data_IF_381286575288
#
_entry.id   IF_381286575288
#
_cell.length_a   1.000
_cell.length_b   1.000
_cell.length_c   1.000
_cell.angle_alpha   90.00
_cell.angle_beta   90.00
_cell.angle_gamma   90.00
#
_symmetry.space_group_name_H-M   'P 1'
#
loop_
_entity.id
_entity.type
_entity.pdbx_description
1 polymer ?
#
# COMPACT_ATOMS: atom_id res chain seq x y z
N UNK A 1 5.28 19.07 9.94
CA UNK A 1 3.78 19.33 10.10
C UNK A 1 3.43 17.77 9.96
N UNK A 2 3.52 17.58 11.20
CA UNK A 2 3.18 16.02 11.33
C UNK A 2 1.65 15.30 11.56
N UNK A 3 0.99 15.17 10.49
CA UNK A 3 -0.16 14.51 10.35
C UNK A 3 0.28 13.29 10.92
N UNK A 4 -0.11 13.22 12.21
CA UNK A 4 -0.31 11.57 12.93
C UNK A 4 -0.99 10.81 12.47
N UNK A 5 -0.52 9.78 11.88
CA UNK A 5 -0.75 9.08 11.26
C UNK A 5 -1.61 7.86 12.41
N UNK A 6 -2.72 8.55 13.16
CA UNK A 6 -2.83 7.21 14.37
C UNK A 6 -2.93 5.45 13.71
N UNK A 7 -1.74 5.14 14.73
CA UNK A 7 -1.47 3.74 14.44
C UNK A 7 -2.60 2.80 15.03
N UNK A 8 -2.97 2.57 13.69
CA UNK A 8 -4.51 1.50 14.23
C UNK A 8 -3.77 0.11 14.89
N UNK A 9 -4.51 -0.36 16.09
CA UNK A 9 -3.87 -1.19 17.07
C UNK A 9 -4.09 -2.22 16.28
N UNK A 10 -3.06 -3.48 16.23
CA UNK A 10 -2.97 -4.76 15.78
C UNK A 10 -4.32 -5.60 16.05
N UNK A 11 -5.07 -5.81 17.00
CA UNK A 11 -5.85 -5.87 17.52
C UNK A 11 -7.56 -5.60 16.51
N UNK A 12 -7.11 -4.37 16.45
CA UNK A 12 -8.60 -3.54 15.65
C UNK A 12 -8.26 -3.70 13.77
N UNK A 13 -6.91 -4.33 13.61
CA UNK A 13 -6.53 -4.56 11.89
C UNK A 13 -6.82 -5.82 11.66
N UNK A 14 -6.52 -6.96 13.36
CA UNK A 14 -7.14 -8.14 12.71
C UNK A 14 -9.01 -8.64 13.19
N UNK A 15 -9.11 -7.54 13.83
CA UNK A 15 -11.07 -7.44 13.44
C UNK A 15 -11.17 -7.25 12.31
N UNK A 16 -10.94 -5.87 11.86
CA UNK A 16 -11.52 -5.87 10.19
C UNK A 16 -11.04 -6.72 9.46
N UNK A 17 -9.82 -7.16 9.40
CA UNK A 17 -9.43 -8.33 8.17
C UNK A 17 -10.73 -9.75 8.49
N UNK A 18 -10.39 -9.86 9.62
CA UNK A 18 -11.46 -10.91 9.92
C UNK A 18 -12.96 -10.86 9.47
N UNK A 19 -13.30 -9.59 9.50
CA UNK A 19 -14.68 -9.42 8.59
C UNK A 19 -14.34 -9.24 7.49
N UNK A 20 -14.02 -8.77 6.78
CA UNK A 20 -13.67 -8.77 5.41
C UNK A 20 -12.95 -10.43 4.58
N UNK A 21 -12.54 -10.84 5.45
CA UNK A 21 -12.04 -12.25 4.61
C UNK A 21 -13.50 -13.11 4.67
N UNK A 22 -14.27 -12.86 5.16
CA UNK A 22 -15.96 -13.52 5.08
C UNK A 22 -16.09 -13.12 3.54
N UNK A 23 -16.32 -12.20 2.69
CA UNK A 23 -16.32 -11.30 1.90
C UNK A 23 -15.98 -11.74 0.80
N UNK A 24 -14.60 -11.87 1.03
CA UNK A 24 -13.53 -12.16 -0.09
C UNK A 24 -13.66 -13.52 -0.43
N UNK A 25 -13.81 -14.56 0.36
CA UNK A 25 -13.50 -15.61 0.72
C UNK A 25 -14.79 -16.05 -0.36
N UNK A 26 -16.38 -15.24 -0.64
CA UNK A 26 -17.30 -15.89 -1.21
C UNK A 26 -17.45 -14.82 -2.27
N UNK A 27 -16.27 -14.12 -2.67
CA UNK A 27 -16.71 -13.28 -4.19
C UNK A 27 -16.05 -14.27 -5.08
N UNK A 28 -17.20 -14.34 -6.20
CA UNK A 28 -17.05 -15.20 -7.21
C UNK A 28 -15.24 -14.78 -8.09
N UNK A 29 -15.09 -15.79 -8.79
CA UNK A 29 -13.38 -15.43 -9.87
C UNK A 29 -13.82 -13.75 -10.97
N UNK A 30 -15.30 -14.13 -10.95
CA UNK A 30 -15.46 -12.53 -12.12
C UNK A 30 -14.98 -11.02 -11.05
N UNK A 31 -15.56 -11.29 -9.87
CA UNK A 31 -15.53 -10.19 -8.88
C UNK A 31 -14.06 -9.85 -8.56
N UNK A 32 -13.54 -10.81 -8.39
CA UNK A 32 -11.83 -10.56 -7.94
C UNK A 32 -10.89 -10.28 -9.23
N UNK A 33 -11.08 -10.79 -10.44
CA UNK A 33 -10.91 -10.18 -11.51
C UNK A 33 -11.30 -8.82 -11.82
N UNK A 34 -12.29 -8.60 -11.87
CA UNK A 34 -12.64 -6.75 -11.70
C UNK A 34 -12.06 -5.91 -10.84
N UNK A 35 -12.11 -6.88 -9.40
CA UNK A 35 -11.03 -5.76 -8.55
C UNK A 35 -9.41 -5.40 -9.22
N UNK A 36 -8.79 -6.71 -9.12
CA UNK A 36 -7.34 -6.86 -9.63
C UNK A 36 -7.23 -5.80 -10.77
N UNK A 37 -8.07 -6.04 -11.91
CA UNK A 37 -8.00 -4.95 -13.22
C UNK A 37 -8.09 -3.31 -12.97
N UNK A 38 -9.32 -2.96 -11.84
CA UNK A 38 -9.33 -2.06 -11.28
C UNK A 38 -8.17 -1.66 -10.72
N UNK A 39 -7.94 -2.59 -10.02
CA UNK A 39 -6.42 -1.96 -9.25
C UNK A 39 -5.21 -1.55 -10.06
N UNK A 40 -5.22 -2.24 -11.23
CA UNK A 40 -4.36 -1.93 -12.56
C UNK A 40 -4.35 -0.76 -13.18
N UNK A 41 -5.62 -0.13 -12.99
CA UNK A 41 -5.70 0.88 -13.94
C UNK A 41 -5.72 1.95 -12.87
N UNK A 42 -5.96 1.64 -11.70
CA UNK A 42 -5.43 2.82 -10.34
C UNK A 42 -4.60 2.94 -10.35
N UNK A 43 -3.14 2.26 -10.59
CA UNK A 43 -1.78 2.45 -10.15
C UNK A 43 -1.57 2.81 -11.16
N UNK A 44 -1.88 2.92 -12.55
CA UNK A 44 -1.75 3.42 -13.66
C UNK A 44 -1.82 5.10 -13.61
N UNK A 45 -3.25 5.51 -13.18
CA UNK A 45 -3.54 6.39 -13.33
C UNK A 45 -3.33 7.64 -12.21
N UNK A 46 -2.69 6.95 -11.09
CA UNK A 46 -2.22 7.53 -9.72
C UNK A 46 -0.56 6.95 -9.81
N UNK A 47 0.03 7.02 -10.85
CA UNK A 47 1.12 6.50 -10.89
C UNK A 47 2.37 7.94 -10.28
N UNK A 48 2.33 9.21 -10.77
CA UNK A 48 2.34 10.95 -10.35
C UNK A 48 2.29 10.30 -8.37
N UNK A 49 1.25 10.21 -8.20
CA UNK A 49 0.84 10.19 -6.59
C UNK A 49 2.08 9.39 -6.13
N UNK A 50 1.84 7.61 -6.61
CA UNK A 50 2.76 6.80 -5.85
C UNK A 50 4.08 7.31 -5.73
N UNK A 51 4.83 7.66 -6.76
CA UNK A 51 5.90 8.11 -7.36
C UNK A 51 6.32 8.96 -6.45
N UNK A 52 5.58 10.31 -6.03
CA UNK A 52 6.16 11.25 -5.35
C UNK A 52 6.30 10.94 -3.87
N UNK A 53 5.16 9.98 -3.30
CA UNK A 53 5.13 9.20 -1.79
C UNK A 53 6.78 8.14 -1.78
N UNK A 54 6.97 7.88 -2.90
CA UNK A 54 8.13 6.76 -2.63
C UNK A 54 9.56 7.86 -2.76
N UNK A 55 9.84 8.65 -3.61
CA UNK A 55 10.57 9.41 -3.56
C UNK A 55 10.86 10.23 -1.82
N UNK A 56 9.70 10.78 -1.41
CA UNK A 56 9.33 10.80 0.02
C UNK A 56 10.19 10.03 0.98
N UNK A 57 9.74 8.74 0.52
CA UNK A 57 10.62 7.69 1.47
C UNK A 57 11.71 7.36 1.14
N UNK A 58 12.19 7.33 -0.08
CA UNK A 58 13.61 7.22 -0.07
C UNK A 58 14.59 8.30 0.58
N UNK A 59 14.19 9.45 0.46
CA UNK A 59 14.79 10.26 1.29
C UNK A 59 14.89 10.32 2.88
N UNK A 60 13.78 10.22 2.92
CA UNK A 60 13.87 9.40 4.42
C UNK A 60 14.99 8.37 5.00
N UNK A 61 15.01 7.23 4.09
CA UNK A 61 15.51 6.44 3.94
C UNK A 61 17.30 6.58 4.17
N UNK A 62 17.53 7.75 2.69
CA UNK A 62 18.54 8.08 2.93
C UNK A 62 19.06 8.58 4.13
N UNK A 63 18.42 9.71 5.15
CA UNK A 63 18.88 10.17 5.61
C UNK A 63 19.12 9.56 7.48
N UNK A 64 18.37 7.95 7.02
CA UNK A 64 18.38 6.82 8.65
C UNK A 64 19.48 5.64 7.53
N UNK A 65 20.34 6.16 7.15
CA UNK A 65 21.23 5.23 6.64
C UNK A 65 20.83 3.79 5.95
N UNK A 66 19.43 3.80 4.90
CA UNK A 66 19.89 2.59 4.51
C UNK A 66 20.74 2.48 3.37
N UNK A 67 21.01 0.99 3.45
CA UNK A 67 21.86 0.43 2.01
C UNK A 67 21.85 1.40 0.75
N UNK A 68 22.37 1.87 -0.12
CA UNK A 68 22.17 2.14 -1.40
C UNK A 68 21.64 1.21 -2.19
N UNK A 69 22.02 -0.01 -2.00
CA UNK A 69 21.16 -1.38 -2.91
C UNK A 69 20.05 -1.66 -2.51
N UNK A 70 19.79 -1.67 -1.38
CA UNK A 70 18.24 -1.39 -1.02
C UNK A 70 17.18 -0.34 -1.65
N UNK A 71 17.86 1.02 -1.59
CA UNK A 71 17.55 2.28 -1.80
C UNK A 71 17.16 2.12 -4.01
N UNK A 72 18.03 1.60 -4.53
CA UNK A 72 18.60 1.65 -6.09
C UNK A 72 16.96 0.48 -6.13
N UNK A 73 16.60 -0.28 -5.25
CA UNK A 73 15.41 -0.96 -6.12
C UNK A 73 14.01 -0.46 -6.30
N UNK A 74 13.96 0.69 -5.50
CA UNK A 74 13.15 1.66 -5.92
C UNK A 74 13.14 2.65 -6.97
N UNK A 75 13.92 2.99 -7.25
CA UNK A 75 13.74 3.69 -8.51
C UNK A 75 13.66 3.30 -9.56
#
# INVERSE_FOLDING_TARGET
MDASHAVTPIAELGRRVKEASRAVARASTAQKDDALLAAADLLVQRTDEVLDANAADLARAEREGVSATVQDRLR
#
